data_IF_425906560531
#
_entry.id   IF_425906560531
#
_cell.length_a   1.000
_cell.length_b   1.000
_cell.length_c   1.000
_cell.angle_alpha   90.00
_cell.angle_beta   90.00
_cell.angle_gamma   90.00
#
_symmetry.space_group_name_H-M   'P 1'
#
loop_
_entity.id
_entity.type
_entity.pdbx_description
1 polymer ?
#
# COMPACT_ATOMS: atom_id res chain seq x y z
N UNK A 1 -10.39 -11.70 -6.00
CA UNK A 1 -12.18 -11.27 -6.32
C UNK A 1 -11.88 -11.13 -7.86
N UNK A 2 -12.83 -11.04 -8.74
CA UNK A 2 -13.02 -10.96 -10.06
C UNK A 2 -13.19 -9.50 -10.13
N UNK A 3 -12.74 -8.78 -11.19
CA UNK A 3 -12.12 -7.53 -11.26
C UNK A 3 -12.72 -7.44 -13.08
N UNK A 4 -13.53 -6.59 -13.49
CA UNK A 4 -13.71 -5.90 -14.83
C UNK A 4 -12.64 -5.05 -15.31
N UNK A 5 -12.59 -5.62 -17.09
CA UNK A 5 -11.85 -4.61 -17.65
C UNK A 5 -11.96 -4.25 -18.78
N UNK A 6 -11.87 -3.24 -19.87
CA UNK A 6 -12.61 -2.82 -20.74
C UNK A 6 -11.59 -3.12 -21.51
N UNK A 7 -11.45 -3.15 -22.87
CA UNK A 7 -11.28 -3.91 -24.05
C UNK A 7 -11.09 -3.02 -25.14
N UNK A 8 -10.71 -2.39 -26.11
CA UNK A 8 -11.15 -2.49 -27.28
C UNK A 8 -10.50 -3.40 -28.49
N UNK A 9 -11.24 -3.81 -28.95
CA UNK A 9 -10.25 -5.34 -29.93
C UNK A 9 -11.21 -5.04 -30.94
N UNK A 10 -10.38 -5.45 -32.34
CA UNK A 10 -10.69 -5.51 -33.79
C UNK A 10 -10.79 -7.25 -34.04
N UNK A 11 -11.95 -6.81 -35.19
CA UNK A 11 -11.69 -8.57 -35.45
C UNK A 11 -11.77 -8.74 -37.05
N UNK A 12 -11.32 -9.26 -37.83
CA UNK A 12 -10.94 -9.46 -38.96
C UNK A 12 -11.74 -10.60 -39.82
N UNK A 13 -12.79 -11.17 -40.17
CA UNK A 13 -13.30 -12.36 -40.64
C UNK A 13 -13.94 -12.07 -41.71
N UNK A 14 -13.36 -13.10 -42.79
CA UNK A 14 -14.14 -13.04 -43.96
C UNK A 14 -13.62 -11.19 -44.82
N UNK A 15 -13.15 -10.85 -44.34
CA UNK A 15 -12.14 -9.50 -45.08
C UNK A 15 -13.11 -8.60 -44.80
N UNK A 16 -13.62 -8.62 -44.05
CA UNK A 16 -14.37 -7.58 -43.06
C UNK A 16 -14.32 -6.92 -41.82
N UNK A 17 -13.27 -5.82 -41.31
CA UNK A 17 -12.71 -5.25 -39.88
C UNK A 17 -14.01 -4.50 -39.65
N UNK A 18 -13.89 -5.09 -38.34
CA UNK A 18 -14.83 -4.31 -37.05
C UNK A 18 -14.23 -4.12 -35.71
N UNK A 19 -14.46 -2.96 -35.14
CA UNK A 19 -14.13 -3.05 -33.39
C UNK A 19 -15.42 -2.98 -32.55
N UNK A 20 -14.94 -3.38 -31.41
CA UNK A 20 -16.11 -3.59 -30.35
C UNK A 20 -15.28 -3.29 -29.11
N UNK A 21 -15.74 -2.81 -28.32
CA UNK A 21 -15.37 -2.38 -26.70
C UNK A 21 -16.10 -3.48 -25.87
N UNK A 22 -15.65 -4.29 -25.25
CA UNK A 22 -15.52 -5.77 -25.02
C UNK A 22 -15.24 -5.74 -23.68
N UNK A 23 -16.08 -5.88 -21.83
CA UNK A 23 -15.44 -6.08 -20.82
C UNK A 23 -15.14 -7.26 -20.63
N UNK A 24 -13.68 -7.65 -20.00
CA UNK A 24 -13.73 -8.97 -19.77
C UNK A 24 -13.28 -8.64 -18.32
N UNK A 25 -13.44 -10.18 -17.24
CA UNK A 25 -13.50 -10.12 -16.06
C UNK A 25 -12.33 -10.83 -15.23
N UNK A 26 -11.33 -10.50 -15.04
CA UNK A 26 -9.96 -11.26 -14.31
C UNK A 26 -10.26 -11.29 -13.03
N UNK A 27 -9.41 -12.49 -12.78
CA UNK A 27 -9.31 -13.15 -11.30
C UNK A 27 -7.57 -12.44 -10.57
N UNK A 28 -7.85 -11.57 -9.91
CA UNK A 28 -6.44 -11.40 -9.27
C UNK A 28 -6.22 -12.22 -8.07
N UNK A 29 -5.21 -12.42 -8.00
CA UNK A 29 -5.25 -13.57 -7.18
C UNK A 29 -4.73 -12.38 -5.39
N UNK A 30 -4.83 -13.00 -4.32
CA UNK A 30 -4.78 -12.11 -3.23
C UNK A 30 -3.14 -11.77 -3.16
N UNK A 31 -2.50 -10.54 -2.81
CA UNK A 31 -1.35 -10.15 -2.66
C UNK A 31 -0.69 -9.81 -3.68
N UNK A 32 -1.40 -9.73 -5.05
CA UNK A 32 -0.49 -9.54 -6.32
C UNK A 32 -0.17 -8.23 -6.02
N UNK A 33 1.32 -7.87 -7.11
CA UNK A 33 2.19 -6.97 -6.60
C UNK A 33 2.43 -6.37 -7.95
N UNK A 34 3.65 -5.05 -8.04
CA UNK A 34 4.00 -4.63 -8.84
C UNK A 34 4.50 -5.71 -10.33
N UNK A 35 4.13 -5.27 -11.46
CA UNK A 35 5.07 -5.57 -12.63
C UNK A 35 4.69 -7.58 -13.29
N UNK A 36 3.26 -8.18 -12.24
CA UNK A 36 2.69 -8.88 -12.31
C UNK A 36 1.93 -8.99 -13.73
N UNK A 37 1.83 -9.67 -14.41
CA UNK A 37 1.03 -9.90 -15.42
C UNK A 37 -0.06 -11.17 -15.41
N UNK A 38 -0.91 -10.42 -15.74
CA UNK A 38 -2.40 -11.85 -15.83
C UNK A 38 -2.72 -11.79 -17.28
N UNK A 39 -2.85 -12.82 -18.03
CA UNK A 39 -2.81 -13.63 -19.42
C UNK A 39 -4.51 -14.19 -19.72
N UNK A 40 -4.85 -12.93 -20.14
CA UNK A 40 -5.95 -14.25 -20.60
C UNK A 40 -5.78 -14.61 -22.34
N UNK A 41 -6.13 -15.68 -22.33
CA UNK A 41 -5.91 -16.23 -23.60
C UNK A 41 -7.33 -16.42 -24.34
N UNK A 42 -6.73 -16.08 -25.88
CA UNK A 42 -7.91 -16.22 -26.66
C UNK A 42 -8.82 -14.89 -26.92
N UNK A 43 -8.44 -13.71 -26.00
CA UNK A 43 -9.66 -12.80 -26.02
C UNK A 43 -9.42 -11.66 -26.62
N UNK A 44 -8.46 -11.83 -27.39
CA UNK A 44 -7.95 -10.59 -28.21
C UNK A 44 -8.07 -10.44 -29.27
N UNK A 45 -7.47 -9.82 -30.09
CA UNK A 45 -7.74 -9.26 -31.58
C UNK A 45 -8.08 -10.28 -32.24
N UNK A 46 -9.11 -10.67 -33.10
CA UNK A 46 -9.28 -11.85 -33.82
C UNK A 46 -9.27 -11.62 -35.54
N UNK A 47 -8.00 -12.54 -35.41
CA UNK A 47 -7.19 -12.80 -37.46
C UNK A 47 -8.29 -13.50 -38.29
N UNK A 48 -8.68 -14.47 -37.37
CA UNK A 48 -9.71 -15.28 -38.48
C UNK A 48 -10.73 -16.32 -37.11
N UNK A 49 -11.39 -16.77 -37.74
CA UNK A 49 -12.69 -17.57 -37.36
C UNK A 49 -11.85 -18.08 -36.04
N UNK A 50 -11.18 -18.89 -36.28
CA UNK A 50 -9.95 -20.24 -35.68
C UNK A 50 -8.32 -19.36 -35.01
N UNK A 51 -8.17 -17.91 -35.08
CA UNK A 51 -7.01 -17.02 -34.74
C UNK A 51 -7.26 -16.17 -34.00
N UNK A 52 -7.22 -15.87 -32.51
CA UNK A 52 -7.06 -15.22 -31.36
C UNK A 52 -6.32 -14.66 -30.58
N UNK A 53 -5.94 -13.81 -30.55
CA UNK A 53 -4.87 -12.74 -29.69
C UNK A 53 -5.28 -13.28 -28.42
N UNK A 54 -3.86 -13.25 -27.59
CA UNK A 54 -4.36 -13.16 -26.05
C UNK A 54 -4.26 -11.42 -25.62
N UNK A 55 -4.91 -10.98 -24.50
CA UNK A 55 -4.73 -10.40 -23.32
C UNK A 55 -3.81 -10.67 -22.29
N UNK A 56 -2.87 -9.01 -22.32
CA UNK A 56 -1.85 -9.39 -21.62
C UNK A 56 -2.07 -8.30 -20.59
N UNK A 57 -2.59 -8.03 -19.26
CA UNK A 57 -2.89 -7.28 -17.77
C UNK A 57 -1.73 -7.28 -16.73
N UNK A 58 -1.03 -6.25 -17.47
CA UNK A 58 0.28 -5.71 -16.41
C UNK A 58 -0.16 -5.09 -15.02
N UNK A 59 0.04 -5.60 -13.86
CA UNK A 59 -0.60 -5.05 -12.63
C UNK A 59 0.46 -3.59 -12.06
N UNK A 60 -0.21 -2.37 -11.52
CA UNK A 60 0.64 -1.33 -11.39
C UNK A 60 -0.03 -0.75 -10.17
N UNK A 61 0.72 -0.94 -9.28
CA UNK A 61 0.45 -0.59 -7.40
C UNK A 61 0.12 1.25 -7.58
N UNK A 62 -0.64 1.28 -6.79
CA UNK A 62 -0.76 2.79 -6.40
C UNK A 62 -0.75 3.29 -5.81
N UNK A 63 0.43 3.72 -4.75
CA UNK A 63 1.31 4.40 -3.63
C UNK A 63 0.70 5.45 -3.05
N UNK A 64 -1.25 5.64 -3.35
CA UNK A 64 -1.14 7.10 -2.92
C UNK A 64 -2.13 7.44 -1.70
N UNK A 65 -2.70 6.08 -1.54
CA UNK A 65 -3.10 5.53 -0.09
C UNK A 65 -2.32 6.09 1.28
N UNK A 66 -3.14 5.22 2.38
CA UNK A 66 -2.24 5.81 3.72
C UNK A 66 -1.75 4.91 4.04
N UNK A 67 -1.65 3.76 3.32
CA UNK A 67 -0.85 2.71 3.16
C UNK A 67 0.56 2.45 2.32
N UNK A 68 1.42 2.37 2.14
CA UNK A 68 1.82 2.25 0.75
C UNK A 68 2.82 0.48 1.10
N UNK A 69 2.53 -0.02 -0.54
CA UNK A 69 2.97 -1.69 -0.07
C UNK A 69 4.72 -1.33 -0.63
N UNK A 70 5.12 -2.36 -0.14
CA UNK A 70 6.70 -2.45 -0.67
C UNK A 70 6.84 -4.38 -0.45
N UNK A 71 6.87 -4.72 -1.72
CA UNK A 71 6.36 -6.27 -1.63
C UNK A 71 5.00 -6.51 -0.70
N UNK A 72 5.59 -7.29 0.17
CA UNK A 72 4.12 -8.10 1.00
C UNK A 72 4.13 -6.66 2.28
N UNK A 73 5.01 -6.25 2.14
CA UNK A 73 5.00 -4.99 3.70
C UNK A 73 4.17 -4.07 3.06
N UNK A 74 3.82 -3.35 4.18
CA UNK A 74 2.82 -2.56 4.53
C UNK A 74 3.66 -1.07 4.86
N UNK A 75 3.59 0.32 4.50
CA UNK A 75 3.98 1.15 5.34
C UNK A 75 3.09 2.21 5.59
N UNK A 76 3.54 2.95 6.93
CA UNK A 76 2.61 3.76 7.10
C UNK A 76 3.53 4.60 7.88
N UNK A 77 3.38 6.04 7.15
CA UNK A 77 4.26 7.05 7.73
C UNK A 77 3.50 7.60 9.25
N UNK A 78 3.68 8.01 10.07
CA UNK A 78 3.12 8.26 11.47
C UNK A 78 4.18 9.55 11.66
N UNK A 79 3.68 10.84 11.73
CA UNK A 79 4.29 12.28 12.63
C UNK A 79 3.49 12.24 13.66
N UNK A 80 4.70 12.27 14.68
CA UNK A 80 4.92 12.20 15.88
C UNK A 80 5.04 13.99 16.47
N UNK A 81 5.17 14.62 17.81
CA UNK A 81 5.56 15.73 18.13
C UNK A 81 6.88 15.49 19.24
N UNK A 82 8.02 16.51 19.34
CA UNK A 82 8.99 16.38 20.06
C UNK A 82 8.48 15.69 21.19
N UNK A 83 7.80 16.54 21.60
CA UNK A 83 6.60 15.65 23.06
C UNK A 83 6.26 14.37 23.23
N UNK A 84 5.82 13.99 22.10
CA UNK A 84 4.81 12.68 21.90
C UNK A 84 6.61 11.37 22.04
N UNK A 85 7.82 12.17 21.09
CA UNK A 85 8.71 11.82 20.83
C UNK A 85 9.23 11.02 22.38
N UNK A 86 9.44 12.11 23.03
CA UNK A 86 10.05 12.33 24.01
C UNK A 86 9.66 11.28 25.25
N UNK A 87 7.87 11.51 25.72
CA UNK A 87 6.80 11.71 26.78
C UNK A 87 6.16 10.73 26.69
N UNK A 88 5.84 9.98 25.36
CA UNK A 88 4.78 8.72 25.21
C UNK A 88 4.08 9.16 24.33
N UNK A 89 3.09 8.88 23.84
CA UNK A 89 1.59 8.68 22.95
C UNK A 89 1.08 7.59 22.85
N UNK A 90 -0.23 8.07 21.87
CA UNK A 90 -1.23 6.92 22.09
C UNK A 90 -2.13 6.99 20.30
N UNK A 91 -2.11 6.26 19.72
CA UNK A 91 -3.20 6.53 18.79
C UNK A 91 -3.64 5.46 18.20
N UNK A 92 -4.48 5.43 17.38
CA UNK A 92 -5.25 4.11 16.91
C UNK A 92 -5.51 4.52 15.27
N UNK A 93 -4.37 3.12 14.74
CA UNK A 93 -4.77 2.95 13.57
C UNK A 93 -5.89 2.06 12.28
N UNK A 94 -6.17 2.46 11.97
CA UNK A 94 -7.30 1.48 11.10
C UNK A 94 -6.76 0.29 10.08
N UNK A 95 -6.75 -0.32 10.29
CA UNK A 95 -5.82 -1.63 9.00
C UNK A 95 -6.86 -1.72 7.64
N UNK A 96 -6.37 -2.00 6.98
CA UNK A 96 -6.60 -2.62 5.82
C UNK A 96 -7.86 -3.78 5.51
N UNK A 97 -8.11 -4.76 6.98
CA UNK A 97 -8.46 -5.56 7.65
C UNK A 97 -9.67 -4.75 7.63
N UNK A 98 -9.63 -3.86 8.03
CA UNK A 98 -10.85 -3.21 8.93
C UNK A 98 -10.34 -2.92 10.39
N UNK A 99 -9.97 -3.86 11.01
CA UNK A 99 -9.37 -3.81 12.38
C UNK A 99 -8.71 -2.69 12.89
N UNK A 100 -9.14 -2.22 13.66
CA UNK A 100 -8.23 -0.79 14.62
C UNK A 100 -7.40 -1.61 15.69
N UNK A 101 -6.04 -0.83 15.21
CA UNK A 101 -4.94 -0.84 16.55
C UNK A 101 -4.74 -0.25 17.37
N UNK A 102 -4.32 -0.57 18.54
CA UNK A 102 -4.52 1.01 19.15
C UNK A 102 -2.62 0.92 19.72
N UNK A 103 -1.87 1.80 19.31
CA UNK A 103 -0.79 2.15 19.64
C UNK A 103 -0.29 3.02 20.92
N UNK A 104 0.43 2.35 21.85
CA UNK A 104 0.15 3.75 23.04
C UNK A 104 1.42 3.18 23.80
N UNK A 105 2.50 4.29 24.13
CA UNK A 105 3.63 4.34 24.62
C UNK A 105 3.89 4.93 25.91
N UNK A 106 2.73 5.21 26.35
CA UNK A 106 2.85 5.84 27.39
C UNK A 106 3.07 5.16 28.54
N UNK A 107 3.13 4.30 28.64
CA UNK A 107 3.46 2.96 29.86
C UNK A 107 4.78 2.40 29.48
N UNK A 108 5.79 2.32 30.38
CA UNK A 108 7.12 2.01 30.17
C UNK A 108 7.34 2.60 28.85
N UNK A 109 7.52 4.04 28.27
CA UNK A 109 7.70 5.04 27.35
C UNK A 109 9.08 4.67 26.90
N UNK A 110 9.37 4.49 25.73
CA UNK A 110 10.93 4.64 25.18
C UNK A 110 10.55 5.91 24.43
N UNK A 111 11.53 6.35 23.80
CA UNK A 111 12.06 7.37 22.96
C UNK A 111 11.69 6.99 21.72
N UNK A 112 10.94 7.56 20.42
CA UNK A 112 10.87 7.39 19.61
C UNK A 112 11.99 8.32 18.94
N UNK A 113 13.45 7.80 18.34
CA UNK A 113 14.11 8.81 17.33
C UNK A 113 13.74 8.65 15.99
N UNK A 114 13.71 10.30 15.49
CA UNK A 114 13.41 11.02 13.90
C UNK A 114 13.88 9.67 13.55
N UNK A 115 13.09 9.48 12.10
CA UNK A 115 13.30 8.14 11.35
C UNK A 115 13.26 6.88 11.72
N UNK A 116 13.15 6.51 13.02
CA UNK A 116 12.95 5.20 13.98
C UNK A 116 11.64 4.75 12.78
N UNK A 117 12.09 3.29 12.78
CA UNK A 117 11.34 1.82 12.26
C UNK A 117 10.57 1.16 13.37
N UNK A 118 8.82 1.41 13.65
CA UNK A 118 8.68 -0.05 14.40
C UNK A 118 8.07 -1.12 13.25
N UNK A 119 8.40 -2.61 13.52
CA UNK A 119 8.04 -3.27 12.55
C UNK A 119 6.95 -4.26 13.90
N UNK A 120 5.82 -4.40 13.03
CA UNK A 120 4.62 -5.09 13.47
C UNK A 120 4.35 -6.13 12.63
N UNK A 121 4.76 -7.55 13.07
CA UNK A 121 4.94 -8.74 12.47
C UNK A 121 3.44 -9.59 12.38
N UNK A 122 3.30 -9.97 11.12
CA UNK A 122 2.06 -10.38 10.14
C UNK A 122 0.95 -9.61 10.06
N UNK A 123 0.97 -8.31 9.96
CA UNK A 123 0.12 -7.30 9.74
C UNK A 123 0.43 -6.40 8.30
N UNK A 124 1.38 -7.41 7.40
CA UNK A 124 1.26 -6.78 6.08
C UNK A 124 0.53 -7.08 5.17
N UNK A 125 0.78 -7.56 3.85
CA UNK A 125 -0.34 -8.37 2.34
C UNK A 125 0.23 -9.55 3.18
N UNK A 126 -0.73 -10.23 2.04
CA UNK A 126 -1.14 -11.68 2.59
C UNK A 126 -1.11 -12.42 0.85
N UNK A 127 0.23 -13.03 0.40
CA UNK A 127 0.03 -14.04 -0.45
C UNK A 127 0.42 -15.39 -0.04
N UNK A 128 -0.68 -16.35 -0.03
CA UNK A 128 -0.99 -17.98 -0.36
C UNK A 128 -0.87 -17.88 1.14
N UNK A 129 0.72 -18.26 1.34
CA UNK A 129 1.20 -18.79 2.93
C UNK A 129 1.85 -17.58 3.74
N UNK A 130 2.64 -16.61 2.74
CA UNK A 130 3.56 -15.58 2.71
C UNK A 130 2.79 -14.21 3.70
N UNK A 131 2.75 -13.92 4.74
CA UNK A 131 2.80 -12.78 4.90
C UNK A 131 3.71 -11.58 5.57
N UNK A 132 3.29 -10.73 4.94
CA UNK A 132 4.06 -9.39 5.43
C UNK A 132 4.15 -8.91 7.11
N UNK A 133 5.25 -7.61 6.94
CA UNK A 133 4.49 -7.37 8.19
C UNK A 133 4.14 -5.59 8.01
N UNK A 134 3.88 -5.00 8.89
CA UNK A 134 3.39 -3.15 8.95
C UNK A 134 4.96 -2.81 9.44
N UNK A 135 5.02 -1.73 8.80
CA UNK A 135 6.44 -1.02 9.18
C UNK A 135 5.56 0.50 9.45
N UNK A 136 5.89 1.12 10.84
CA UNK A 136 5.72 2.14 11.25
C UNK A 136 6.51 3.12 11.00
N UNK A 137 6.89 4.13 10.21
CA UNK A 137 7.99 5.15 10.17
C UNK A 137 7.21 6.50 10.45
N UNK A 138 8.17 6.79 11.87
CA UNK A 138 8.00 7.90 12.52
C UNK A 138 8.81 9.42 11.94
N UNK A 139 8.04 10.10 11.94
CA UNK A 139 8.57 11.68 11.40
C UNK A 139 8.53 12.01 13.26
N UNK A 140 9.55 13.23 13.57
CA UNK A 140 9.29 13.81 14.49
C UNK A 140 9.64 15.29 14.46
N UNK A 141 8.12 15.67 14.44
CA UNK A 141 8.13 17.47 14.17
C UNK A 141 8.75 18.35 15.72
N UNK A 142 9.68 19.03 15.15
CA UNK A 142 10.07 19.58 16.41
C UNK A 142 9.40 21.18 16.41
N UNK A 143 9.11 21.77 17.81
CA UNK A 143 8.86 23.27 17.70
C UNK A 143 9.90 24.06 16.58
N UNK A 144 8.99 24.99 16.30
CA UNK A 144 9.74 25.85 15.48
C UNK A 144 10.43 26.76 16.47
N UNK A 145 9.89 27.70 17.61
CA UNK A 145 10.79 28.24 18.66
C UNK A 145 10.18 27.53 20.51
N UNK A 146 11.50 28.27 20.91
CA UNK A 146 11.31 27.96 22.33
C UNK A 146 11.39 28.93 23.34
N UNK A 147 10.87 29.44 24.50
CA UNK A 147 10.84 30.52 25.36
C UNK A 147 12.28 30.27 26.31
N UNK A 148 12.90 31.56 26.40
CA UNK A 148 14.60 31.12 27.01
C UNK A 148 14.21 30.65 28.07
N UNK A 149 12.57 30.92 29.15
CA UNK A 149 12.49 29.79 30.02
C UNK A 149 12.44 28.65 29.96
N UNK A 150 11.81 28.04 28.93
CA UNK A 150 11.64 26.68 28.34
C UNK A 150 12.44 26.09 28.02
N UNK A 151 13.65 26.72 27.67
CA UNK A 151 15.40 26.25 26.95
C UNK A 151 16.01 25.84 28.53
N UNK A 152 15.73 26.86 29.73
CA UNK A 152 16.10 26.50 31.08
C UNK A 152 15.86 25.10 31.78
N UNK A 153 14.40 25.09 32.11
CA UNK A 153 13.94 24.01 31.78
C UNK A 153 14.34 22.81 31.39
N UNK A 154 14.57 22.52 30.27
CA UNK A 154 15.09 21.45 29.49
C UNK A 154 16.49 21.14 29.55
N UNK A 155 17.28 22.54 29.95
CA UNK A 155 18.84 21.94 30.56
C UNK A 155 18.93 21.35 31.70
N UNK A 156 18.07 21.32 32.72
CA UNK A 156 17.68 21.10 33.37
C UNK A 156 17.55 19.07 33.68
N UNK A 157 16.74 18.84 32.71
CA UNK A 157 15.89 17.50 32.40
C UNK A 157 16.92 16.79 31.80
N UNK A 158 17.53 17.60 30.50
CA UNK A 158 18.35 17.07 29.94
C UNK A 158 19.66 16.85 29.81
#
# INVERSE_FOLDING_TARGET
GSFPIQINKWTLINGVESEETQTLYINLPQGIDENEMVLLRNQGHQISENIKGDVKVNIKIKNDGVFKRNGLDLIYNKTITLKEALCGFSFDLKHINKKVFTFNNKINTTIIKPGQKKVIPNLGMIREKHVGNLIVNFEVLFPDTITDGDAEKLREIL
#
